data_IF_785665861615
#
_entry.id   IF_785665861615
#
_cell.length_a   1.000
_cell.length_b   1.000
_cell.length_c   1.000
_cell.angle_alpha   90.00
_cell.angle_beta   90.00
_cell.angle_gamma   90.00
#
_symmetry.space_group_name_H-M   'P 1'
#
loop_
_entity.id
_entity.type
_entity.pdbx_description
1 polymer ?
#
# COMPACT_ATOMS: atom_id res chain seq x y z
N UNK A 1 -26.29 -31.17 -9.38
CA UNK A 1 -26.04 -30.44 -7.72
C UNK A 1 -25.18 -29.37 -8.34
N UNK A 2 -26.42 -28.25 -8.33
CA UNK A 2 -25.80 -27.06 -8.90
C UNK A 2 -25.55 -25.90 -7.30
N UNK A 3 -24.81 -25.31 -7.48
CA UNK A 3 -23.79 -24.69 -6.48
C UNK A 3 -23.94 -23.44 -7.13
N UNK A 4 -25.25 -22.79 -5.91
CA UNK A 4 -24.80 -21.15 -6.04
C UNK A 4 -24.20 -20.59 -5.29
N UNK A 5 -23.45 -19.43 -6.31
CA UNK A 5 -22.35 -18.56 -5.35
C UNK A 5 -23.15 -17.54 -5.01
N UNK A 6 -23.60 -17.85 -3.93
CA UNK A 6 -24.07 -15.76 -2.93
C UNK A 6 -22.95 -15.31 -3.22
N UNK A 7 -23.11 -14.05 -3.67
CA UNK A 7 -22.48 -13.05 -4.13
C UNK A 7 -22.97 -11.99 -2.84
N UNK A 8 -22.41 -11.73 -1.71
CA UNK A 8 -22.88 -10.71 -0.72
C UNK A 8 -22.05 -9.55 -1.23
N UNK A 9 -23.04 -8.51 -1.68
CA UNK A 9 -23.35 -6.99 -1.79
C UNK A 9 -22.89 -6.35 -0.48
N UNK A 10 -21.59 -6.31 -0.12
CA UNK A 10 -21.77 -5.42 1.33
C UNK A 10 -22.48 -3.97 0.67
N UNK A 11 -23.41 -3.79 1.00
CA UNK A 11 -24.31 -2.12 0.76
C UNK A 11 -23.44 -1.93 2.32
N UNK A 12 -22.66 -0.59 2.11
CA UNK A 12 -22.00 -0.02 2.82
C UNK A 12 -23.12 1.00 3.24
N UNK A 13 -24.03 1.07 3.68
CA UNK A 13 -25.07 2.58 4.22
C UNK A 13 -24.47 3.43 5.01
N UNK A 14 -24.32 4.31 4.23
CA UNK A 14 -23.63 5.75 4.23
C UNK A 14 -24.67 6.38 5.54
N UNK A 15 -24.54 6.21 6.85
CA UNK A 15 -25.51 7.00 7.82
C UNK A 15 -24.07 8.26 8.11
N UNK A 16 -24.49 8.96 7.35
CA UNK A 16 -23.38 10.42 7.51
C UNK A 16 -24.21 10.85 8.94
N UNK A 17 -23.19 11.04 10.04
CA UNK A 17 -23.87 12.04 11.22
C UNK A 17 -23.37 13.41 11.06
N UNK A 18 -25.02 13.90 10.74
CA UNK A 18 -24.73 15.65 10.44
C UNK A 18 -24.59 16.11 11.74
N UNK A 19 -23.51 15.87 12.56
CA UNK A 19 -22.87 16.37 13.61
C UNK A 19 -21.76 16.59 13.51
N UNK A 20 -21.28 17.67 12.64
CA UNK A 20 -19.18 17.97 13.04
C UNK A 20 -19.75 19.39 12.28
N UNK A 21 -20.19 20.25 12.41
CA UNK A 21 -19.77 22.19 11.96
C UNK A 21 -19.12 22.45 12.76
N UNK A 22 -17.82 21.71 13.45
CA UNK A 22 -17.02 22.65 14.24
C UNK A 22 -15.92 23.30 13.14
N UNK A 23 -15.69 24.21 12.96
CA UNK A 23 -15.17 24.51 11.24
C UNK A 23 -13.68 23.66 11.83
N UNK A 24 -13.42 23.33 10.74
CA UNK A 24 -12.10 22.64 10.70
C UNK A 24 -11.11 23.63 10.35
N UNK A 25 -9.72 23.71 11.35
CA UNK A 25 -8.39 24.07 11.72
C UNK A 25 -7.65 24.40 10.30
N UNK A 26 -7.10 25.45 10.11
CA UNK A 26 -6.12 25.76 8.62
C UNK A 26 -5.11 24.34 9.57
N UNK A 27 -4.44 23.98 10.80
CA UNK A 27 -3.65 22.74 10.87
C UNK A 27 -4.12 21.54 10.58
N UNK A 28 -5.71 21.46 10.83
CA UNK A 28 -6.19 19.73 10.17
C UNK A 28 -6.08 19.66 9.34
N UNK A 29 -6.41 20.78 8.34
CA UNK A 29 -6.90 21.22 6.46
C UNK A 29 -5.10 20.44 6.19
N UNK A 30 -4.06 21.46 6.84
CA UNK A 30 -2.43 20.88 6.18
C UNK A 30 -2.45 19.55 6.58
N UNK A 31 -2.89 19.01 7.80
CA UNK A 31 -2.62 17.60 8.17
C UNK A 31 -2.98 16.33 7.28
N UNK A 32 -4.31 16.43 7.06
CA UNK A 32 -4.91 16.02 5.74
C UNK A 32 -4.35 15.87 4.22
N UNK A 33 -4.10 17.22 3.56
CA UNK A 33 -3.32 17.30 2.53
C UNK A 33 -2.35 16.13 2.71
N UNK A 34 -1.31 16.54 3.82
CA UNK A 34 0.11 15.90 4.24
C UNK A 34 -0.33 14.18 3.98
N UNK A 35 -1.35 13.90 4.51
CA UNK A 35 -1.53 12.56 4.98
C UNK A 35 -2.25 11.74 3.45
N UNK A 36 -2.84 12.66 2.69
CA UNK A 36 -3.31 11.98 1.14
C UNK A 36 -1.83 11.92 0.66
N UNK A 37 -0.97 12.89 0.69
CA UNK A 37 0.41 13.12 -0.04
C UNK A 37 1.24 11.64 0.42
N UNK A 38 1.29 11.25 1.55
CA UNK A 38 2.26 10.28 2.12
C UNK A 38 1.46 9.01 1.96
N UNK A 39 0.22 9.46 1.66
CA UNK A 39 -0.53 8.16 1.22
C UNK A 39 -0.30 7.51 -0.33
N UNK A 40 -0.45 8.79 -1.04
CA UNK A 40 -0.07 8.84 -2.66
C UNK A 40 1.74 7.81 -2.80
N UNK A 41 2.18 8.20 -2.11
CA UNK A 41 3.64 8.35 -2.13
C UNK A 41 3.96 6.56 -2.15
N UNK A 42 3.55 6.24 -0.57
CA UNK A 42 3.08 4.79 -0.58
C UNK A 42 2.59 3.83 -2.02
N UNK A 43 1.30 4.70 -2.36
CA UNK A 43 0.51 4.01 -3.12
C UNK A 43 1.73 3.50 -4.53
N UNK A 44 2.70 4.89 -5.04
CA UNK A 44 3.58 4.68 -5.93
C UNK A 44 4.84 3.85 -5.28
N UNK A 45 4.90 3.72 -4.55
CA UNK A 45 6.07 2.53 -3.99
C UNK A 45 5.83 1.54 -4.01
N UNK A 46 4.33 0.60 -3.72
CA UNK A 46 3.83 -0.15 -3.53
C UNK A 46 3.93 -0.75 -5.66
N UNK A 47 3.37 0.10 -6.06
CA UNK A 47 3.26 -0.27 -7.66
C UNK A 47 4.46 -0.41 -8.11
N UNK A 48 5.37 -0.06 -8.21
CA UNK A 48 6.78 -0.53 -8.48
C UNK A 48 7.33 -1.38 -7.95
N UNK A 49 7.14 -1.59 -6.70
CA UNK A 49 7.21 -2.89 -5.96
C UNK A 49 6.33 -4.33 -7.52
N UNK A 50 5.27 -4.12 -6.95
CA UNK A 50 4.52 -4.87 -7.66
C UNK A 50 4.76 -5.10 -9.14
N UNK A 51 5.11 -4.57 -9.88
CA UNK A 51 5.87 -4.59 -11.31
C UNK A 51 7.36 -5.30 -11.25
N UNK A 52 7.86 -5.01 -10.42
CA UNK A 52 9.91 -6.09 -10.14
C UNK A 52 9.61 -7.44 -10.09
N UNK A 53 8.32 -7.00 -8.94
CA UNK A 53 8.26 -8.91 -8.61
C UNK A 53 7.52 -9.90 -9.53
N UNK A 54 6.70 -8.75 -10.45
CA UNK A 54 5.81 -10.16 -11.32
C UNK A 54 6.84 -9.59 -12.86
N UNK A 55 8.02 -9.05 -12.89
CA UNK A 55 8.76 -9.17 -13.84
C UNK A 55 10.07 -10.80 -13.00
N UNK A 56 10.01 -10.05 -11.85
CA UNK A 56 11.12 -11.21 -11.42
C UNK A 56 10.53 -12.97 -11.31
N UNK A 57 9.04 -13.33 -11.30
CA UNK A 57 8.57 -13.96 -11.38
C UNK A 57 8.56 -14.73 -12.91
N UNK A 58 8.01 -13.52 -13.69
CA UNK A 58 8.37 -14.15 -15.20
C UNK A 58 9.89 -14.50 -15.64
N UNK A 59 11.10 -13.98 -15.47
CA UNK A 59 12.47 -14.37 -15.26
C UNK A 59 12.74 -15.72 -14.54
N UNK A 60 12.15 -15.78 -13.40
CA UNK A 60 12.51 -16.92 -12.25
C UNK A 60 11.80 -18.22 -13.55
N UNK A 61 10.98 -18.08 -14.10
CA UNK A 61 9.71 -18.97 -14.65
C UNK A 61 10.60 -19.26 -16.09
N UNK A 62 11.61 -18.42 -16.63
CA UNK A 62 11.74 -18.36 -17.62
C UNK A 62 13.52 -18.84 -17.86
N UNK A 63 14.23 -18.79 -16.72
CA UNK A 63 15.27 -19.72 -16.38
C UNK A 63 16.47 -18.61 -17.34
N UNK A 64 15.71 -17.43 -17.98
CA UNK A 64 16.75 -16.37 -18.60
C UNK A 64 17.68 -15.22 -18.40
N UNK A 65 17.96 -15.60 -16.78
CA UNK A 65 18.25 -14.53 -16.36
C UNK A 65 19.08 -15.13 -14.87
N UNK A 66 20.42 -14.63 -14.62
CA UNK A 66 21.73 -14.42 -13.76
C UNK A 66 21.17 -14.48 -12.36
N UNK A 67 21.54 -15.24 -11.31
CA UNK A 67 21.26 -15.31 -9.74
C UNK A 67 21.20 -13.75 -9.55
N UNK A 68 22.59 -12.99 -10.31
CA UNK A 68 23.07 -12.12 -9.86
C UNK A 68 21.95 -10.78 -10.20
N UNK A 69 21.39 -11.01 -11.52
CA UNK A 69 20.13 -9.80 -11.96
C UNK A 69 19.07 -10.20 -10.70
N UNK A 70 18.76 -11.38 -10.25
CA UNK A 70 17.56 -11.56 -9.46
C UNK A 70 18.11 -10.92 -8.18
N UNK A 71 19.06 -10.91 -7.58
CA UNK A 71 19.63 -10.32 -6.26
C UNK A 71 19.53 -8.73 -6.77
N UNK A 72 20.05 -8.43 -7.53
CA UNK A 72 19.69 -6.86 -8.19
C UNK A 72 18.61 -6.39 -8.15
N UNK A 73 17.80 -6.73 -8.63
CA UNK A 73 16.27 -6.43 -8.68
C UNK A 73 15.92 -6.87 -6.83
N UNK A 74 16.29 -7.70 -6.34
CA UNK A 74 15.59 -7.93 -5.02
C UNK A 74 16.21 -6.64 -4.45
N UNK A 75 16.93 -6.37 -4.25
CA UNK A 75 18.20 -5.29 -3.78
C UNK A 75 17.17 -4.09 -4.68
N UNK A 76 16.04 -3.54 -5.50
CA UNK A 76 15.86 -2.40 -5.83
C UNK A 76 14.65 -2.61 -5.23
N UNK A 77 14.07 -3.65 -5.26
CA UNK A 77 12.50 -4.27 -4.04
C UNK A 77 12.85 -3.70 -2.69
N UNK A 78 13.81 -4.02 -2.03
CA UNK A 78 14.69 -3.74 -0.82
C UNK A 78 14.65 -1.99 -0.32
N UNK A 79 15.20 -1.43 -1.61
CA UNK A 79 15.44 0.16 -1.22
C UNK A 79 14.04 0.56 -1.43
N UNK A 80 13.26 0.28 -2.01
CA UNK A 80 11.82 1.12 -2.59
C UNK A 80 11.34 1.12 -1.12
N UNK A 81 11.30 -0.22 -0.87
CA UNK A 81 10.89 -0.15 0.66
C UNK A 81 11.33 0.66 1.98
N UNK A 82 12.59 0.72 1.97
CA UNK A 82 13.29 0.92 3.38
C UNK A 82 13.42 2.91 2.72
N UNK A 83 13.64 3.30 1.98
CA UNK A 83 14.06 4.64 1.39
C UNK A 83 12.90 5.55 1.20
N UNK A 84 12.03 4.86 0.45
CA UNK A 84 10.57 5.80 -0.08
C UNK A 84 9.73 5.13 0.82
N UNK A 85 8.86 3.97 0.87
CA UNK A 85 8.03 3.90 1.95
C UNK A 85 7.94 3.92 2.67
N UNK A 86 9.17 3.06 3.90
CA UNK A 86 8.95 2.88 5.39
C UNK A 86 9.59 4.66 6.06
N UNK A 87 9.53 5.35 5.18
CA UNK A 87 10.04 7.45 5.74
C UNK A 87 8.39 7.71 5.71
N UNK A 88 7.23 7.37 4.72
CA UNK A 88 6.25 7.88 4.36
C UNK A 88 5.25 7.21 5.53
N UNK A 89 5.29 6.15 5.97
CA UNK A 89 4.49 5.29 6.59
C UNK A 89 5.30 5.90 8.14
N UNK A 90 6.32 6.11 8.48
CA UNK A 90 7.42 6.77 9.56
C UNK A 90 6.20 7.72 9.92
N UNK A 91 5.73 8.88 9.20
CA UNK A 91 5.39 10.10 9.08
C UNK A 91 3.80 10.23 8.99
N UNK A 92 3.64 9.37 8.13
CA UNK A 92 2.20 8.98 8.63
C UNK A 92 1.59 8.63 10.07
N UNK A 93 2.37 7.90 10.87
CA UNK A 93 2.07 7.52 12.18
C UNK A 93 2.46 8.56 12.88
N UNK A 94 2.91 9.35 13.02
CA UNK A 94 3.04 11.00 13.42
C UNK A 94 2.40 11.69 13.16
N UNK A 95 1.85 11.63 11.95
CA UNK A 95 0.14 12.70 12.26
C UNK A 95 -0.64 12.07 12.31
N UNK A 96 -0.73 10.53 12.71
CA UNK A 96 -2.44 9.88 12.72
C UNK A 96 -2.71 10.63 13.97
N UNK A 97 -2.60 10.52 15.24
CA UNK A 97 -3.22 11.26 16.01
C UNK A 97 -4.04 12.33 15.97
N UNK A 98 -3.47 13.12 14.90
CA UNK A 98 -4.40 14.59 14.47
C UNK A 98 -5.48 14.07 13.23
N UNK A 99 -5.73 13.25 12.73
CA UNK A 99 -6.63 12.74 12.08
C UNK A 99 -7.83 12.29 12.61
N UNK A 100 -8.43 12.44 11.64
CA UNK A 100 -10.16 11.28 11.94
C UNK A 100 -10.01 10.48 11.77
N UNK A 101 -11.14 9.80 13.04
CA UNK A 101 -11.03 7.95 13.46
C UNK A 101 -10.87 6.85 11.97
N UNK A 102 -11.69 7.50 11.12
CA UNK A 102 -11.68 6.34 9.97
C UNK A 102 -9.87 6.76 9.18
N UNK A 103 -9.43 7.65 9.37
CA UNK A 103 -7.80 8.03 8.72
C UNK A 103 -6.84 7.69 9.16
N UNK A 104 -7.40 7.20 10.73
CA UNK A 104 -6.68 6.50 11.79
C UNK A 104 -6.35 4.74 11.16
N UNK A 105 -7.79 4.20 10.86
CA UNK A 105 -8.33 2.84 10.99
C UNK A 105 -7.29 2.92 8.98
N UNK A 106 -7.19 3.56 8.00
CA UNK A 106 -6.66 3.32 7.13
C UNK A 106 -4.98 3.25 7.26
N UNK A 107 -4.42 4.55 8.56
CA UNK A 107 -3.24 4.26 8.65
C UNK A 107 -2.70 2.90 9.08
N UNK A 108 -3.68 2.37 9.76
CA UNK A 108 -3.37 0.89 10.63
C UNK A 108 -2.98 0.19 9.53
N UNK A 109 -3.90 0.02 8.36
CA UNK A 109 -3.82 -1.00 7.69
C UNK A 109 -3.01 -1.06 6.65
N UNK A 110 -2.26 0.21 6.40
CA UNK A 110 -1.76 0.78 5.34
C UNK A 110 -0.49 0.30 6.26
N UNK A 111 0.01 0.13 7.37
CA UNK A 111 1.02 -0.12 7.71
C UNK A 111 1.45 -2.00 8.12
N UNK A 112 0.13 -2.23 8.29
CA UNK A 112 0.45 -3.84 8.37
C UNK A 112 0.49 -4.41 7.30
N UNK A 113 -0.30 -4.07 5.87
CA UNK A 113 0.26 -4.21 4.62
C UNK A 113 1.35 -4.13 4.41
N UNK A 114 2.06 -2.95 4.90
CA UNK A 114 3.13 -2.85 4.25
C UNK A 114 4.55 -4.00 5.34
N UNK A 115 3.80 -3.88 6.61
CA UNK A 115 4.98 -4.68 7.11
C UNK A 115 4.89 -6.20 6.61
N UNK A 116 3.96 -6.80 6.19
CA UNK A 116 3.62 -7.89 5.58
C UNK A 116 4.49 -8.10 4.02
N UNK A 117 4.16 -6.98 2.94
CA UNK A 117 5.43 -6.68 1.83
C UNK A 117 6.71 -6.80 2.60
N UNK A 118 7.02 -5.98 3.39
CA UNK A 118 8.46 -6.26 3.80
C UNK A 118 9.14 -7.48 4.38
N UNK A 119 8.34 -8.14 4.95
CA UNK A 119 8.66 -9.29 5.73
C UNK A 119 9.02 -10.17 4.26
N UNK A 120 8.15 -10.26 3.42
CA UNK A 120 8.23 -11.20 2.14
C UNK A 120 9.65 -10.91 1.54
N UNK A 121 9.88 -9.27 0.99
CA UNK A 121 10.85 -8.71 0.54
C UNK A 121 12.07 -9.52 0.97
N UNK A 122 12.40 -9.25 2.41
CA UNK A 122 13.42 -9.72 3.54
C UNK A 122 13.38 -11.29 2.56
N UNK A 123 12.51 -12.02 3.31
CA UNK A 123 12.64 -13.10 2.76
C UNK A 123 13.26 -13.77 1.41
N UNK A 124 12.76 -13.16 0.47
CA UNK A 124 13.27 -13.62 -0.61
C UNK A 124 14.51 -12.93 -0.91
N UNK A 125 15.13 -11.70 -0.60
CA UNK A 125 16.37 -11.02 -0.23
C UNK A 125 17.32 -12.56 0.14
N UNK A 126 17.51 -13.05 1.59
CA UNK A 126 18.03 -14.10 2.16
C UNK A 126 17.73 -15.36 1.67
N UNK A 127 16.28 -15.63 0.91
CA UNK A 127 16.50 -17.01 -0.06
C UNK A 127 18.00 -16.95 -1.36
N UNK A 128 18.02 -15.99 -1.91
CA UNK A 128 18.79 -15.27 -2.88
C UNK A 128 20.18 -15.07 -2.21
N UNK A 129 20.57 -14.62 -1.34
CA UNK A 129 21.42 -13.72 -0.53
C UNK A 129 22.69 -14.84 -0.06
N UNK A 130 22.56 -15.70 0.65
CA UNK A 130 23.53 -16.32 1.77
C UNK A 130 24.00 -17.26 1.38
N UNK A 131 23.08 -18.56 -0.08
CA UNK A 131 23.48 -19.37 -0.29
C UNK A 131 23.90 -19.58 -1.67
N UNK A 132 24.75 -19.97 -1.93
CA UNK A 132 24.81 -20.60 -3.35
C UNK A 132 24.25 -21.55 -3.95
N UNK A 133 22.94 -20.81 -4.91
CA UNK A 133 21.92 -21.68 -5.22
C UNK A 133 21.86 -23.43 -5.02
N UNK A 134 22.12 -23.86 -4.38
CA UNK A 134 22.01 -25.54 -4.19
C UNK A 134 21.08 -26.00 -5.67
N UNK A 135 20.29 -25.34 -6.12
CA UNK A 135 19.10 -26.10 -7.31
C UNK A 135 19.13 -24.44 -8.40
N UNK A 136 18.97 -24.56 -9.45
CA UNK A 136 18.51 -23.56 -10.27
C UNK A 136 17.27 -22.88 -9.87
N UNK A 137 17.46 -21.36 -10.13
CA UNK A 137 16.17 -20.71 -10.11
C UNK A 137 15.14 -21.12 -10.19
N UNK A 138 14.88 -21.45 -11.55
CA UNK A 138 13.64 -21.90 -12.16
C UNK A 138 13.00 -23.08 -11.52
N UNK A 139 13.75 -23.47 -10.65
CA UNK A 139 13.21 -25.14 -9.95
C UNK A 139 12.70 -24.49 -8.14
N UNK A 140 13.43 -23.60 -7.82
CA UNK A 140 13.28 -22.85 -6.53
C UNK A 140 11.75 -22.38 -6.35
N UNK A 141 11.16 -23.40 -5.37
CA UNK A 141 9.76 -23.19 -5.81
C UNK A 141 9.13 -22.05 -4.71
N UNK A 142 10.11 -22.07 -3.39
CA UNK A 142 9.86 -21.36 -2.34
C UNK A 142 10.20 -19.83 -2.60
N UNK A 143 11.42 -19.74 -3.52
CA UNK A 143 11.32 -18.00 -4.22
C UNK A 143 10.34 -17.67 -5.22
N UNK A 144 9.76 -18.61 -5.61
CA UNK A 144 8.54 -18.35 -6.89
C UNK A 144 7.52 -18.21 -6.31
N UNK A 145 6.99 -18.51 -4.88
CA UNK A 145 6.11 -18.79 -3.80
C UNK A 145 6.53 -16.95 -2.57
N UNK A 146 7.58 -16.71 -2.59
CA UNK A 146 8.05 -15.23 -2.31
C UNK A 146 7.79 -14.21 -3.18
N UNK A 147 7.99 -14.25 -4.17
CA UNK A 147 7.52 -13.56 -5.13
C UNK A 147 6.20 -12.55 -5.54
N UNK A 148 5.51 -13.81 -5.73
CA UNK A 148 3.96 -13.96 -5.97
C UNK A 148 3.62 -13.34 -4.32
N UNK A 149 4.30 -13.96 -3.29
CA UNK A 149 3.55 -12.86 -2.61
C UNK A 149 3.76 -11.36 -2.28
N UNK A 150 5.32 -11.41 -2.95
CA UNK A 150 5.49 -10.11 -2.84
C UNK A 150 4.30 -8.89 -3.94
N UNK A 151 4.19 -9.71 -4.98
CA UNK A 151 3.21 -9.05 -5.58
C UNK A 151 2.19 -8.93 -5.28
N UNK A 152 1.98 -9.87 -4.49
CA UNK A 152 0.02 -10.06 -4.34
C UNK A 152 0.03 -8.80 -3.15
N UNK A 153 0.85 -9.00 -2.05
CA UNK A 153 1.17 -8.12 -0.98
C UNK A 153 1.12 -6.41 -1.32
N UNK A 154 1.92 -6.22 -2.52
CA UNK A 154 2.01 -4.97 -3.36
C UNK A 154 0.71 -4.58 -3.81
N UNK A 155 0.09 -5.50 -4.37
CA UNK A 155 -1.33 -5.38 -5.05
C UNK A 155 -2.05 -4.72 -4.09
N UNK A 156 -2.52 -5.54 -2.82
CA UNK A 156 -3.23 -5.19 -1.19
C UNK A 156 -2.76 -3.97 -1.08
N UNK A 157 -1.38 -3.31 -0.64
CA UNK A 157 -1.25 -2.31 -0.18
C UNK A 157 -1.82 -0.86 -1.49
N UNK A 158 -1.55 -0.98 -2.86
CA UNK A 158 -2.27 -0.30 -3.59
C UNK A 158 -3.60 0.35 -3.35
N UNK A 159 -4.02 -1.51 -3.19
CA UNK A 159 -5.97 -0.76 -3.21
C UNK A 159 -6.04 0.01 -1.70
N UNK A 160 -5.35 -0.84 -0.70
CA UNK A 160 -5.63 -0.11 0.56
C UNK A 160 -5.14 1.49 0.53
N UNK A 161 -4.58 2.04 -0.35
CA UNK A 161 -3.87 3.05 -0.08
C UNK A 161 -4.44 4.24 -1.03
N UNK A 162 -5.04 3.18 -2.18
CA UNK A 162 -6.02 3.97 -3.14
C UNK A 162 -7.29 4.31 -2.60
N UNK A 163 -8.26 3.75 -1.83
CA UNK A 163 -9.30 3.51 -1.01
C UNK A 163 -8.87 4.96 0.24
N UNK A 164 -7.98 5.01 0.62
CA UNK A 164 -7.70 5.74 1.80
C UNK A 164 -7.38 7.32 0.92
N UNK A 165 -6.83 6.98 -0.07
CA UNK A 165 -6.21 8.21 -0.88
C UNK A 165 -7.68 9.20 -1.36
N UNK A 166 -8.58 8.31 -2.24
CA UNK A 166 -10.44 8.59 -2.54
C UNK A 166 -10.82 9.10 -1.69
N UNK A 167 -10.79 9.10 -0.10
CA UNK A 167 -11.67 9.30 0.36
C UNK A 167 -11.71 9.98 1.07
N UNK A 168 -10.42 10.54 1.35
CA UNK A 168 -9.25 12.05 2.06
C UNK A 168 -9.77 12.99 1.15
N UNK A 169 -9.43 12.62 -0.30
CA UNK A 169 -9.92 13.52 -1.15
C UNK A 169 -11.27 13.97 -0.97
N UNK A 170 -12.44 13.47 -1.33
CA UNK A 170 -13.76 13.06 -1.30
C UNK A 170 -14.13 14.72 -0.02
N UNK A 171 -13.59 13.79 1.16
CA UNK A 171 -13.92 14.78 2.35
C UNK A 171 -13.39 16.45 2.51
N UNK A 172 -12.20 16.05 1.69
CA UNK A 172 -11.67 17.88 1.40
C UNK A 172 -12.55 18.07 0.47
N UNK A 173 -12.97 18.17 -0.52
CA UNK A 173 -14.29 18.19 -1.42
C UNK A 173 -15.53 19.09 -0.87
N UNK A 174 -15.46 18.25 0.14
CA UNK A 174 -17.31 18.04 0.95
C UNK A 174 -17.30 19.42 1.47
N UNK A 175 -15.96 19.79 2.66
CA UNK A 175 -15.48 20.44 3.55
C UNK A 175 -16.03 21.97 2.49
N UNK A 176 -14.73 22.13 1.44
CA UNK A 176 -14.98 22.97 1.06
C UNK A 176 -16.05 23.75 0.59
N UNK A 177 -17.07 22.27 -0.38
CA UNK A 177 -18.47 22.96 -0.37
C UNK A 177 -19.09 23.90 0.86
N UNK A 178 -19.31 22.93 1.67
CA UNK A 178 -20.03 23.28 3.11
C UNK A 178 -19.77 25.06 3.15
N UNK A 179 -18.36 25.18 2.81
CA UNK A 179 -18.11 26.30 3.72
C UNK A 179 -18.07 27.77 2.62
N UNK A 180 -17.95 27.15 1.52
CA UNK A 180 -18.78 28.33 -0.21
C UNK A 180 -20.15 28.41 0.36
N UNK A 181 -20.81 27.47 0.94
CA UNK A 181 -22.49 27.86 1.18
C UNK A 181 -22.37 28.96 2.17
N UNK A 182 -21.85 28.63 3.44
CA UNK A 182 -21.77 28.96 4.64
C UNK A 182 -21.32 30.85 4.70
N UNK A 183 -20.38 31.32 3.40
CA UNK A 183 -19.97 32.58 3.16
C UNK A 183 -21.02 33.43 1.76
N UNK A 184 -22.32 32.83 1.70
CA UNK A 184 -22.84 33.65 1.10
C UNK A 184 -23.92 33.94 1.65
N UNK A 185 -24.28 33.59 3.34
CA UNK A 185 -25.59 34.33 4.12
C UNK A 185 -24.86 35.21 5.23
#
# INVERSE_FOLDING_TARGET
MSIQHTVYAVTLALLLPAALMAGETSDQTKTRKEAIQLTQSIENSARKIQTESEHLAVMQKSGSISNFSHQYKLHTIATEINEQMQPALKRLAEIQPGLPDWNQQAVDRLRISAANLAANANAAVLNRGFAAPRQPIVLDTDYAQLLKNIGSQAKTLVQVADAAGDYGEAQLKGHRAGLAIASHD
#
